data_IF_870875947634
#
_entry.id   IF_870875947634
#
_cell.length_a   1.000
_cell.length_b   1.000
_cell.length_c   1.000
_cell.angle_alpha   90.00
_cell.angle_beta   90.00
_cell.angle_gamma   90.00
#
_symmetry.space_group_name_H-M   'P 1'
#
loop_
_entity.id
_entity.type
_entity.pdbx_description
1 polymer ?
#
# COMPACT_ATOMS: atom_id res chain seq x y z
N UNK A 1 -3.98 11.27 13.80
CA UNK A 1 -4.75 10.36 14.34
C UNK A 1 -4.37 10.43 15.83
N UNK A 2 -4.85 10.79 17.07
CA UNK A 2 -4.28 10.57 17.92
C UNK A 2 -3.97 8.84 18.81
N UNK A 3 -2.96 8.85 19.04
CA UNK A 3 -3.09 7.16 19.52
C UNK A 3 -3.78 7.21 20.58
N UNK A 4 -4.25 7.68 21.62
CA UNK A 4 -5.71 7.87 22.42
C UNK A 4 -6.97 7.59 21.48
N UNK A 5 -7.06 8.31 20.67
CA UNK A 5 -8.29 7.91 19.78
C UNK A 5 -8.10 6.80 19.02
N UNK A 6 -6.87 6.20 17.83
CA UNK A 6 -7.20 4.57 17.38
C UNK A 6 -7.36 3.83 18.50
N UNK A 7 -6.93 3.74 20.32
CA UNK A 7 -7.41 2.97 21.10
C UNK A 7 -8.84 2.77 21.40
N UNK A 8 -9.63 3.75 21.40
CA UNK A 8 -11.17 4.24 21.38
C UNK A 8 -11.90 3.34 20.30
N UNK A 9 -11.36 3.48 18.85
CA UNK A 9 -11.91 3.01 18.08
C UNK A 9 -12.04 1.53 18.14
N UNK A 10 -11.13 0.83 18.32
CA UNK A 10 -11.09 -0.69 18.70
C UNK A 10 -11.42 -1.05 19.40
N UNK A 11 -12.72 -1.94 19.00
CA UNK A 11 -13.72 -2.89 19.58
C UNK A 11 -12.45 -3.96 20.30
N UNK A 12 -12.98 -4.33 21.19
CA UNK A 12 -11.50 -5.47 21.63
C UNK A 12 -11.22 -6.51 20.97
N UNK A 13 -11.94 -7.49 19.87
CA UNK A 13 -11.54 -8.19 18.82
C UNK A 13 -10.67 -7.75 18.05
N UNK A 14 -10.82 -6.34 17.88
CA UNK A 14 -9.95 -5.77 16.93
C UNK A 14 -8.60 -5.35 18.04
N UNK A 15 -8.51 -5.33 19.25
CA UNK A 15 -7.44 -5.22 19.89
C UNK A 15 -6.54 -6.02 20.06
N UNK A 16 -7.31 -7.55 19.91
CA UNK A 16 -6.25 -8.78 20.25
C UNK A 16 -5.86 -8.59 18.92
N UNK A 17 -6.43 -8.54 17.41
CA UNK A 17 -5.79 -8.63 16.49
C UNK A 17 -4.52 -7.74 16.44
N UNK A 18 -4.50 -6.73 16.95
CA UNK A 18 -3.38 -5.82 16.99
C UNK A 18 -2.64 -5.80 17.71
N UNK A 19 -2.82 -6.29 18.64
CA UNK A 19 -1.96 -6.57 19.89
C UNK A 19 -0.77 -7.46 19.48
N UNK A 20 -1.34 -8.81 18.43
CA UNK A 20 -0.96 -9.59 17.89
C UNK A 20 0.61 -9.33 16.70
N UNK A 21 -0.24 -8.44 16.19
CA UNK A 21 0.27 -7.43 15.46
C UNK A 21 1.24 -6.60 15.82
N UNK A 22 1.05 -5.57 16.67
CA UNK A 22 2.18 -5.11 17.69
C UNK A 22 3.31 -6.12 17.96
N UNK A 23 3.19 -6.95 18.28
CA UNK A 23 3.92 -8.10 19.16
C UNK A 23 4.92 -8.58 17.74
N UNK A 24 4.48 -8.44 16.50
CA UNK A 24 5.05 -9.10 15.19
C UNK A 24 5.50 -8.32 14.31
N UNK A 25 5.02 -7.32 14.38
CA UNK A 25 5.00 -5.93 13.63
C UNK A 25 6.61 -5.43 13.18
N UNK A 26 7.54 -5.98 12.46
CA UNK A 26 8.37 -5.37 12.43
C UNK A 26 8.26 -4.09 10.81
N UNK A 27 8.41 -3.28 11.26
CA UNK A 27 8.06 -1.93 10.29
C UNK A 27 9.34 -1.75 10.21
N UNK A 28 9.88 -1.13 8.68
CA UNK A 28 11.76 -0.66 8.84
C UNK A 28 11.08 0.46 7.49
N UNK A 29 11.78 1.63 7.94
CA UNK A 29 11.84 2.52 6.78
C UNK A 29 13.28 2.48 6.13
N UNK A 30 13.27 1.99 4.88
CA UNK A 30 14.88 1.86 4.06
C UNK A 30 15.09 3.15 4.20
N UNK A 31 14.53 4.15 3.78
CA UNK A 31 15.62 5.55 3.67
C UNK A 31 15.94 6.07 5.02
N UNK A 32 15.65 5.61 6.10
CA UNK A 32 16.75 5.67 7.20
C UNK A 32 16.81 5.10 8.47
N UNK A 33 17.01 3.67 7.75
CA UNK A 33 17.00 2.52 8.68
C UNK A 33 16.33 2.81 9.78
N UNK A 34 15.52 3.00 9.94
CA UNK A 34 14.67 3.18 10.97
C UNK A 34 13.53 1.99 11.47
N UNK A 35 14.09 1.20 12.23
CA UNK A 35 13.33 0.26 12.78
C UNK A 35 12.03 0.27 13.36
N UNK A 36 10.61 -0.14 13.34
CA UNK A 36 9.71 0.18 13.94
C UNK A 36 9.30 -1.31 15.29
N UNK A 37 9.04 -0.89 16.42
CA UNK A 37 9.08 -2.20 17.68
C UNK A 37 7.43 -2.31 17.41
N UNK A 38 6.72 -1.30 16.78
CA UNK A 38 4.97 -2.21 16.56
C UNK A 38 4.50 -0.69 15.85
N UNK A 39 3.10 -1.27 15.45
CA UNK A 39 2.29 -0.15 15.29
C UNK A 39 1.88 1.01 15.29
N UNK A 40 1.94 1.28 16.76
CA UNK A 40 1.98 2.77 17.41
C UNK A 40 3.21 3.47 17.17
N UNK A 41 4.45 2.84 17.35
CA UNK A 41 5.58 3.47 16.92
C UNK A 41 5.55 4.01 15.29
N UNK A 42 5.16 2.93 14.55
CA UNK A 42 5.13 3.28 13.22
C UNK A 42 3.65 4.21 12.86
N UNK A 43 2.93 4.53 13.58
CA UNK A 43 2.29 5.59 13.23
C UNK A 43 2.47 6.85 13.72
N UNK A 44 3.39 6.69 14.88
CA UNK A 44 4.12 8.10 15.61
C UNK A 44 5.18 8.62 14.34
N UNK A 45 5.87 8.10 14.03
CA UNK A 45 7.02 8.46 13.08
C UNK A 45 5.88 8.82 11.56
N UNK A 46 5.21 8.02 11.33
CA UNK A 46 4.30 7.92 9.86
C UNK A 46 3.59 9.58 10.13
N UNK A 47 2.71 9.80 11.44
CA UNK A 47 2.41 11.32 11.67
C UNK A 47 3.21 12.55 11.50
N UNK A 48 4.36 12.26 12.15
CA UNK A 48 5.16 13.29 12.27
C UNK A 48 5.91 13.77 10.77
N UNK A 49 5.77 12.34 9.89
CA UNK A 49 6.26 12.72 8.78
C UNK A 49 5.39 12.96 7.41
N UNK A 50 4.04 12.85 7.86
CA UNK A 50 3.02 13.04 7.08
C UNK A 50 3.21 14.85 7.20
N UNK A 51 3.18 15.35 8.66
CA UNK A 51 2.90 16.76 9.11
C UNK A 51 4.07 17.24 8.28
N UNK A 52 5.09 17.42 8.02
CA UNK A 52 5.88 17.96 7.25
C UNK A 52 5.86 18.09 6.24
N UNK A 53 5.39 16.89 5.74
CA UNK A 53 5.02 16.41 3.67
C UNK A 53 4.10 17.51 3.64
N UNK A 54 3.22 18.39 4.66
CA UNK A 54 1.75 19.03 4.16
C UNK A 54 2.46 20.67 3.66
N UNK A 55 3.55 21.07 3.85
CA UNK A 55 3.77 22.24 3.53
C UNK A 55 3.87 22.38 2.04
N UNK A 56 2.25 22.54 1.26
CA UNK A 56 3.15 23.26 -0.11
C UNK A 56 2.67 22.31 -1.46
N UNK A 57 1.93 20.94 -1.21
CA UNK A 57 1.39 20.09 -1.80
C UNK A 57 -0.28 19.87 -1.85
N UNK A 58 -0.88 19.99 -2.88
CA UNK A 58 -2.34 20.47 -3.09
C UNK A 58 -2.90 19.09 -2.77
N UNK A 59 -2.40 18.22 -3.53
CA UNK A 59 -2.42 16.62 -3.35
C UNK A 59 -1.16 15.67 -2.96
N UNK A 60 -1.47 15.00 -2.07
CA UNK A 60 -0.20 13.70 -1.66
C UNK A 60 -1.25 12.60 -1.95
N UNK A 61 -0.13 11.46 -2.19
CA UNK A 61 -0.27 10.19 -2.63
C UNK A 61 1.15 9.26 -1.70
N UNK A 62 -0.02 8.11 -0.94
CA UNK A 62 0.53 7.01 -0.67
C UNK A 62 0.17 6.02 -1.43
N UNK A 63 1.28 5.06 -1.88
CA UNK A 63 0.93 3.92 -2.66
C UNK A 63 1.07 2.91 -1.44
N UNK A 64 0.31 1.88 -1.83
CA UNK A 64 0.32 0.62 -0.96
C UNK A 64 0.45 -0.44 -2.22
N UNK A 65 1.73 -1.01 -1.86
CA UNK A 65 2.22 -1.93 -2.80
C UNK A 65 2.01 -3.41 -2.01
N UNK A 66 1.31 -4.28 -2.83
CA UNK A 66 1.19 -5.87 -2.37
C UNK A 66 0.52 -6.78 -2.77
N UNK A 67 0.08 -7.68 -2.31
CA UNK A 67 -0.58 -9.15 -2.87
C UNK A 67 -0.68 -9.91 -1.72
N UNK A 68 -1.74 -10.45 -1.48
CA UNK A 68 -1.79 -12.03 -0.53
C UNK A 68 -0.90 -13.19 -1.41
N UNK A 69 -0.19 -13.31 -0.12
CA UNK A 69 0.45 -14.17 -0.54
C UNK A 69 0.34 -15.69 -0.68
N UNK A 70 0.40 -16.23 -1.78
CA UNK A 70 -0.23 -17.87 -2.62
C UNK A 70 -0.35 -18.76 -1.04
N UNK A 71 0.30 -18.90 -0.10
CA UNK A 71 1.24 -19.79 0.82
C UNK A 71 0.65 -19.88 2.36
N UNK A 72 0.18 -18.69 2.59
CA UNK A 72 0.08 -18.63 4.05
C UNK A 72 -1.45 -17.91 4.45
N UNK A 73 -2.31 -18.59 5.10
CA UNK A 73 -3.34 -18.66 5.41
C UNK A 73 -3.73 -17.92 6.83
N UNK A 74 -2.94 -18.25 7.21
CA UNK A 74 -2.43 -17.70 8.97
C UNK A 74 -1.94 -15.91 8.75
N UNK A 75 -1.24 -15.65 7.75
CA UNK A 75 -1.40 -14.45 6.94
C UNK A 75 -2.11 -13.03 6.65
N UNK A 76 -3.12 -13.88 6.71
CA UNK A 76 -4.51 -13.21 5.32
C UNK A 76 -5.04 -12.34 6.36
N UNK A 77 -5.41 -12.87 7.65
CA UNK A 77 -6.02 -11.51 8.61
C UNK A 77 -5.36 -10.80 8.98
N UNK A 78 -4.29 -10.86 9.15
CA UNK A 78 -3.02 -9.80 9.87
C UNK A 78 -3.04 -8.97 8.77
N UNK A 79 -2.64 -9.26 7.90
CA UNK A 79 -2.79 -8.44 6.08
C UNK A 79 -3.68 -7.52 5.71
N UNK A 80 -5.04 -8.19 5.87
CA UNK A 80 -6.42 -7.37 5.72
C UNK A 80 -6.63 -6.42 6.74
N UNK A 81 -6.30 -7.09 8.09
CA UNK A 81 -6.26 -5.51 9.31
C UNK A 81 -5.12 -4.60 9.01
N UNK A 82 -4.07 -4.70 8.63
CA UNK A 82 -2.94 -4.05 8.63
C UNK A 82 -3.42 -3.08 7.09
N UNK A 83 -3.88 -3.24 6.23
CA UNK A 83 -4.88 -3.13 5.25
C UNK A 83 -5.66 -1.58 4.97
N UNK A 84 -7.04 -2.38 5.66
CA UNK A 84 -8.01 -1.98 6.30
C UNK A 84 -7.62 -0.59 6.93
N UNK A 85 -6.10 -0.45 8.34
CA UNK A 85 -5.89 0.85 8.77
C UNK A 85 -5.42 1.52 8.20
N UNK A 86 -3.98 1.06 7.30
CA UNK A 86 -3.45 1.91 6.69
C UNK A 86 -4.41 2.24 5.73
N UNK A 87 -5.57 2.15 4.89
CA UNK A 87 -6.22 2.87 3.89
C UNK A 87 -7.21 3.80 4.52
N UNK A 88 -7.92 3.22 6.00
CA UNK A 88 -8.39 4.63 7.13
C UNK A 88 -7.74 6.04 7.02
N UNK A 89 -6.63 4.76 7.59
CA UNK A 89 -5.89 6.22 7.60
C UNK A 89 -4.79 7.13 6.46
N UNK A 90 -4.81 6.98 5.24
CA UNK A 90 -4.40 7.37 4.52
C UNK A 90 -5.93 8.20 4.48
N UNK A 91 -7.07 7.89 3.78
CA UNK A 91 -7.84 8.80 3.42
C UNK A 91 -8.41 9.54 4.31
N UNK A 92 -8.95 9.07 5.90
CA UNK A 92 -9.20 10.23 7.13
C UNK A 92 -8.10 11.28 7.16
N UNK A 93 -6.79 11.48 6.62
CA UNK A 93 -6.31 12.41 6.67
C UNK A 93 -6.02 13.02 5.33
N UNK A 94 -6.65 13.28 4.21
CA UNK A 94 -7.12 14.25 3.58
C UNK A 94 -6.14 13.46 2.54
N UNK A 95 -5.28 12.24 2.30
CA UNK A 95 -4.27 11.78 1.16
C UNK A 95 -5.33 10.86 0.50
N UNK A 96 -4.81 10.62 -0.49
CA UNK A 96 -5.16 9.29 -1.62
C UNK A 96 -4.40 8.62 -1.46
N UNK A 97 -4.72 7.23 -1.82
CA UNK A 97 -4.25 5.90 -1.79
C UNK A 97 -4.33 5.68 -3.33
N UNK A 98 -3.35 5.38 -3.34
CA UNK A 98 -2.55 4.75 -4.73
C UNK A 98 -2.54 3.29 -4.77
N UNK A 99 -2.61 2.01 -5.98
CA UNK A 99 -2.10 0.99 -5.83
C UNK A 99 -2.43 0.59 -7.00
N UNK A 100 -1.62 0.05 -7.41
CA UNK A 100 -1.62 -1.34 -9.01
C UNK A 100 -2.96 -2.34 -8.69
N UNK A 101 -3.77 -2.13 -9.70
CA UNK A 101 -4.86 -3.01 -10.00
C UNK A 101 -4.78 -4.81 -9.41
N UNK A 102 -4.42 -5.04 -7.79
CA UNK A 102 -4.39 -6.38 -7.77
C UNK A 102 -6.19 -6.38 -6.94
N UNK A 103 -6.05 -8.07 -7.78
CA UNK A 103 -7.64 -7.88 -7.35
C UNK A 103 -8.10 -7.72 -6.07
N UNK A 104 -7.23 -8.65 -4.92
CA UNK A 104 -7.57 -8.75 -4.25
C UNK A 104 -7.70 -7.31 -2.88
N UNK A 105 -7.31 -6.44 -3.71
CA UNK A 105 -7.47 -5.05 -2.56
C UNK A 105 -8.42 -3.94 -3.03
N UNK A 106 -8.74 -4.48 -4.32
CA UNK A 106 -9.67 -3.28 -5.25
C UNK A 106 -11.03 -3.51 -4.23
N UNK A 107 -12.17 -4.16 -3.88
CA UNK A 107 -13.21 -4.13 -3.35
C UNK A 107 -12.76 -3.34 -1.94
N UNK A 108 -11.55 -4.00 -1.00
CA UNK A 108 -11.36 -3.17 -0.13
C UNK A 108 -11.40 -1.86 0.11
N UNK A 109 -10.45 -1.19 -0.74
CA UNK A 109 -10.33 0.03 -0.82
C UNK A 109 -11.40 0.61 -1.56
N UNK A 110 -12.33 -0.02 -2.23
CA UNK A 110 -13.46 0.77 -2.65
C UNK A 110 -14.10 1.08 -1.60
N UNK A 111 -14.51 -0.03 -0.54
CA UNK A 111 -15.64 -0.04 0.23
C UNK A 111 -14.98 0.83 1.81
N UNK A 112 -13.64 0.97 1.99
CA UNK A 112 -13.17 2.18 2.89
C UNK A 112 -13.72 3.39 2.45
N UNK A 113 -12.97 3.59 1.38
CA UNK A 113 -13.28 4.96 0.48
C UNK A 113 -14.31 5.38 0.58
N UNK A 114 -15.44 4.51 0.13
CA UNK A 114 -16.91 4.88 0.24
C UNK A 114 -17.47 5.07 1.89
N UNK A 115 -16.91 4.46 2.46
CA UNK A 115 -17.21 4.71 4.31
C UNK A 115 -16.58 5.65 4.52
N UNK A 116 -15.52 6.44 4.53
CA UNK A 116 -15.13 7.66 4.83
C UNK A 116 -15.32 9.21 4.07
N UNK A 117 -15.51 8.79 2.64
CA UNK A 117 -15.79 9.68 1.66
C UNK A 117 -16.79 9.56 0.85
N UNK A 118 -18.07 9.64 1.14
CA UNK A 118 -18.99 8.63 0.27
C UNK A 118 -19.60 9.55 -0.88
N UNK A 119 -18.99 11.07 -0.85
CA UNK A 119 -19.37 12.15 -2.26
C UNK A 119 -18.38 12.12 -2.77
N UNK A 120 -17.15 12.02 -2.40
CA UNK A 120 -16.05 11.71 -3.58
C UNK A 120 -15.11 10.53 -3.49
N UNK A 121 -15.17 9.90 -2.86
CA UNK A 121 -14.55 8.12 -2.70
C UNK A 121 -13.48 8.08 -3.62
N UNK A 122 -14.51 8.22 -5.33
CA UNK A 122 -13.67 7.89 -6.25
C UNK A 122 -12.47 8.33 -6.48
N UNK A 123 -12.01 10.26 -5.96
CA UNK A 123 -10.98 11.20 -5.52
C UNK A 123 -9.62 10.06 -5.00
N UNK A 124 -10.22 9.19 -3.75
CA UNK A 124 -9.64 9.31 -2.67
C UNK A 124 -8.69 7.82 -3.28
N UNK A 125 -8.95 7.09 -4.45
CA UNK A 125 -8.42 5.91 -4.64
C UNK A 125 -7.98 5.89 -6.28
N UNK A 126 -7.05 6.11 -6.13
CA UNK A 126 -5.85 5.84 -7.43
C UNK A 126 -5.70 4.14 -7.63
N UNK A 127 -6.26 3.90 -8.79
CA UNK A 127 -5.89 2.69 -9.67
C UNK A 127 -5.29 2.76 -10.59
N UNK A 128 -3.79 2.01 -10.90
CA UNK A 128 -3.25 1.63 -11.91
C UNK A 128 -3.35 0.59 -12.30
N UNK A 129 -3.30 0.03 -14.05
CA UNK A 129 -3.57 -0.81 -14.60
C UNK A 129 -3.04 -0.54 -16.03
N UNK A 130 -2.31 -1.94 -15.77
CA UNK A 130 -1.67 -1.93 -17.34
C UNK A 130 -2.89 -2.83 -18.68
N UNK A 131 -2.39 -1.79 -19.70
CA UNK A 131 -3.99 -2.41 -20.69
C UNK A 131 -3.58 -3.99 -21.11
N UNK A 132 -2.88 -4.27 -20.86
CA UNK A 132 -2.38 -6.05 -20.70
C UNK A 132 -3.99 -6.80 -19.78
N UNK A 133 -4.01 -5.69 -18.95
CA UNK A 133 -5.29 -6.99 -18.16
C UNK A 133 -6.49 -6.34 -18.86
N UNK A 134 -7.04 -5.36 -19.45
CA UNK A 134 -7.46 -4.75 -19.62
C UNK A 134 -8.58 -5.34 -21.04
N UNK A 135 -7.20 -6.01 -21.89
CA UNK A 135 -7.60 -6.15 -23.45
C UNK A 135 -8.92 -6.90 -23.67
N UNK A 136 -9.87 -6.32 -24.35
CA UNK A 136 -11.09 -6.33 -24.92
C UNK A 136 -12.22 -6.66 -23.90
N UNK A 137 -11.85 -5.97 -22.45
CA UNK A 137 -13.02 -6.07 -21.49
C UNK A 137 -13.46 -5.19 -21.24
N UNK A 138 -14.07 -4.36 -21.76
CA UNK A 138 -15.19 -3.09 -21.93
C UNK A 138 -15.72 -2.89 -20.64
N UNK A 139 -17.07 -4.50 -19.94
CA UNK A 139 -17.43 -4.06 -18.47
C UNK A 139 -16.60 -3.95 -17.32
N UNK A 140 -15.33 -4.66 -17.35
CA UNK A 140 -14.23 -4.71 -16.41
C UNK A 140 -13.68 -3.08 -16.23
N UNK A 141 -13.28 -2.39 -17.29
CA UNK A 141 -13.23 -1.33 -17.29
C UNK A 141 -14.17 -0.25 -17.25
N UNK A 142 -15.62 -0.27 -17.86
CA UNK A 142 -16.28 0.81 -17.06
C UNK A 142 -16.90 0.05 -15.23
N UNK A 143 -17.08 -1.05 -14.94
CA UNK A 143 -16.01 -0.81 -13.19
C UNK A 143 -15.33 -0.31 -12.66
N UNK A 144 -14.32 -0.60 -13.15
CA UNK A 144 -13.33 0.01 -12.84
C UNK A 144 -13.75 1.97 -12.38
N UNK A 145 -13.92 2.25 -13.87
CA UNK A 145 -14.10 3.81 -13.99
C UNK A 145 -15.10 4.41 -12.99
N UNK A 146 -16.01 3.58 -12.57
CA UNK A 146 -17.28 4.02 -11.86
C UNK A 146 -16.28 4.16 -9.96
N UNK A 147 -15.60 2.94 -10.04
CA UNK A 147 -15.32 2.48 -8.62
C UNK A 147 -13.95 3.60 -8.04
N UNK A 148 -12.67 3.63 -9.20
CA UNK A 148 -11.75 4.63 -9.05
C UNK A 148 -11.36 5.59 -9.65
N UNK A 149 -10.65 6.29 -9.36
CA UNK A 149 -9.41 7.65 -10.16
C UNK A 149 -8.71 6.45 -11.12
N UNK A 150 -9.13 6.12 -12.20
CA UNK A 150 -8.43 5.24 -13.17
C UNK A 150 -7.21 5.77 -14.13
N UNK A 151 -5.89 5.07 -13.95
CA UNK A 151 -4.80 5.35 -14.47
C UNK A 151 -4.41 4.04 -15.44
N UNK A 152 -4.79 3.96 -16.59
CA UNK A 152 -4.76 2.77 -17.49
C UNK A 152 -2.79 3.60 -18.08
N UNK A 153 -2.32 1.98 -18.28
CA UNK A 153 -0.71 2.28 -18.46
C UNK A 153 -0.78 1.32 -20.34
N UNK A 154 -0.24 1.80 -21.04
CA UNK A 154 -0.33 0.99 -22.41
C UNK A 154 0.67 -0.13 -22.16
N UNK A 155 -0.06 -1.18 -22.86
CA UNK A 155 1.13 -2.36 -22.96
C UNK A 155 2.33 -2.03 -23.59
N UNK A 156 3.04 -3.03 -23.02
CA UNK A 156 4.70 -3.38 -23.72
C UNK A 156 4.75 -4.37 -24.40
N UNK A 157 5.65 -5.02 -25.11
CA UNK A 157 5.85 -6.26 -25.80
C UNK A 157 6.00 -7.70 -25.13
N UNK A 158 5.55 -7.42 -23.58
CA UNK A 158 5.50 -8.55 -22.94
C UNK A 158 4.99 -8.17 -21.80
N UNK A 159 4.61 -9.03 -20.98
CA UNK A 159 3.93 -8.73 -19.57
C UNK A 159 4.86 -8.03 -18.38
N UNK A 160 6.15 -8.73 -18.16
CA UNK A 160 6.99 -8.16 -17.42
C UNK A 160 7.24 -6.27 -17.88
N UNK A 161 7.28 -6.24 -18.96
CA UNK A 161 7.43 -5.05 -19.48
C UNK A 161 6.58 -3.95 -19.27
N UNK A 162 5.47 -4.64 -19.48
CA UNK A 162 3.69 -3.74 -19.08
C UNK A 162 3.81 -3.32 -17.47
N UNK A 163 4.24 -4.42 -16.75
CA UNK A 163 3.83 -4.36 -15.35
C UNK A 163 5.06 -3.53 -14.44
N UNK A 164 6.40 -3.78 -15.26
CA UNK A 164 7.52 -2.67 -15.03
C UNK A 164 6.72 -1.02 -15.16
N UNK A 165 6.29 -0.68 -16.72
CA UNK A 165 6.05 0.92 -16.62
C UNK A 165 4.70 0.81 -16.07
N UNK A 166 4.03 0.14 -15.83
CA UNK A 166 2.88 0.50 -14.72
C UNK A 166 3.32 1.13 -13.49
N UNK A 167 4.26 0.22 -12.61
CA UNK A 167 4.69 0.41 -11.53
C UNK A 167 5.83 1.42 -11.39
N UNK A 168 6.27 1.85 -13.00
CA UNK A 168 7.16 2.98 -13.14
C UNK A 168 6.29 4.42 -13.05
N UNK A 169 5.09 4.49 -13.85
CA UNK A 169 4.36 5.59 -13.88
C UNK A 169 3.40 5.70 -12.26
N UNK A 170 3.04 4.33 -11.86
CA UNK A 170 2.18 4.86 -10.35
C UNK A 170 3.10 5.35 -9.70
N UNK A 171 4.77 5.22 -9.47
CA UNK A 171 5.70 5.09 -8.21
C UNK A 171 5.91 6.60 -8.61
N UNK A 172 6.93 6.93 -9.80
CA UNK A 172 7.60 7.83 -10.21
C UNK A 172 6.79 9.04 -10.39
N UNK A 173 6.33 9.83 -9.46
CA UNK A 173 5.32 11.04 -9.23
C UNK A 173 5.64 11.85 -8.09
N UNK A 174 5.91 13.42 -8.44
CA UNK A 174 5.91 14.28 -7.78
C UNK A 174 4.77 14.38 -6.52
N UNK A 175 3.58 13.84 -7.10
CA UNK A 175 2.63 13.77 -5.73
C UNK A 175 3.11 12.36 -5.11
N UNK A 176 3.45 11.32 -5.06
CA UNK A 176 3.67 10.48 -4.08
C UNK A 176 5.21 10.62 -3.14
N UNK A 177 4.33 10.65 -1.81
CA UNK A 177 5.09 10.86 -0.83
C UNK A 177 5.45 9.74 -0.18
N UNK A 178 4.86 8.42 -0.07
CA UNK A 178 5.84 7.21 0.24
C UNK A 178 4.58 5.74 -0.39
N UNK A 179 5.81 5.14 0.18
CA UNK A 179 5.33 3.47 -0.81
C UNK A 179 5.58 2.77 0.82
N UNK A 180 4.13 1.62 0.97
CA UNK A 180 4.31 1.23 1.80
C UNK A 180 4.04 -0.13 1.20
N UNK A 181 4.50 -1.17 1.70
CA UNK A 181 5.15 -2.12 1.11
C UNK A 181 4.21 -3.51 2.10
N UNK A 182 3.54 -4.56 1.80
CA UNK A 182 2.79 -5.48 2.55
C UNK A 182 2.25 -6.76 2.29
N UNK A 183 2.86 -8.02 2.72
CA UNK A 183 2.38 -9.43 2.27
C UNK A 183 3.78 -8.86 0.49
N UNK A 184 2.91 -9.62 -0.52
CA UNK A 184 3.58 -9.47 -1.51
C UNK A 184 3.79 -11.15 -1.96
N UNK A 185 4.02 -11.76 -3.21
CA UNK A 185 3.94 -13.06 -3.70
C UNK A 185 5.69 -12.66 -3.46
N UNK A 186 6.21 -14.12 -2.95
CA UNK A 186 7.31 -14.66 -3.10
C UNK A 186 7.97 -15.70 -4.03
N UNK A 187 9.53 -15.11 -5.30
CA UNK A 187 9.47 -16.10 -6.34
C UNK A 187 10.60 -16.51 -6.39
N UNK A 188 10.90 -17.63 -6.54
CA UNK A 188 12.34 -18.63 -6.99
C UNK A 188 13.20 -17.02 -7.44
N UNK A 189 13.04 -16.45 -8.30
CA UNK A 189 13.99 -15.16 -8.31
C UNK A 189 13.18 -13.75 -7.71
N UNK A 190 14.13 -13.48 -7.44
CA UNK A 190 13.59 -12.17 -6.39
C UNK A 190 13.92 -10.85 -7.14
N UNK A 191 14.24 -10.78 -8.52
CA UNK A 191 14.30 -9.36 -9.30
C UNK A 191 12.42 -9.33 -10.38
N UNK A 192 11.93 -10.82 -9.90
CA UNK A 192 10.43 -10.63 -10.53
C UNK A 192 9.18 -10.17 -9.39
N UNK A 193 9.75 -10.26 -8.18
CA UNK A 193 8.43 -9.83 -7.13
C UNK A 193 8.41 -8.13 -7.17
N UNK A 194 7.50 -8.40 -7.39
CA UNK A 194 6.80 -6.96 -7.80
C UNK A 194 6.95 -6.25 -7.00
N UNK A 195 6.77 -5.69 -5.21
CA UNK A 195 7.29 -5.32 -4.39
C UNK A 195 8.83 -4.89 -4.31
N UNK A 196 9.85 -5.85 -4.24
CA UNK A 196 11.52 -5.10 -4.75
C UNK A 196 11.36 -4.45 -5.58
N UNK A 197 10.62 -4.51 -7.00
CA UNK A 197 10.55 -3.85 -7.78
C UNK A 197 10.36 -2.19 -7.90
N UNK A 198 9.28 -2.63 -6.54
CA UNK A 198 8.60 -0.95 -6.86
C UNK A 198 9.42 -0.11 -5.15
N UNK A 199 10.60 -1.19 -4.75
CA UNK A 199 10.60 -0.48 -3.80
C UNK A 199 12.01 0.12 -4.57
N UNK A 200 12.71 -0.52 -5.30
CA UNK A 200 13.65 0.11 -6.40
C UNK A 200 14.00 1.71 -7.25
N UNK A 201 12.03 1.40 -7.92
CA UNK A 201 11.40 2.51 -8.37
C UNK A 201 11.43 3.72 -7.50
N UNK A 202 10.80 3.83 -6.03
CA UNK A 202 10.68 4.36 -5.24
C UNK A 202 11.85 5.09 -4.70
N UNK A 203 13.27 4.35 -4.38
CA UNK A 203 14.94 4.70 -3.92
C UNK A 203 15.26 5.59 -5.07
N UNK A 204 15.26 5.32 -6.59
CA UNK A 204 15.24 5.99 -7.36
C UNK A 204 15.12 7.49 -7.74
N UNK A 205 14.04 7.71 -6.93
CA UNK A 205 13.38 9.12 -6.79
C UNK A 205 13.06 9.86 -5.30
N UNK A 206 13.97 8.78 -4.73
CA UNK A 206 14.12 9.53 -2.97
C UNK A 206 12.62 9.11 -2.01
N UNK A 207 11.92 8.61 -2.83
CA UNK A 207 10.49 8.42 -1.89
C UNK A 207 11.00 7.74 -0.67
N UNK A 208 10.32 7.84 0.80
CA UNK A 208 10.40 7.41 1.55
C UNK A 208 9.35 5.59 1.63
N UNK A 209 9.88 4.47 1.33
CA UNK A 209 9.68 3.46 2.17
C UNK A 209 9.63 2.38 2.79
N UNK A 210 8.31 1.74 3.24
CA UNK A 210 8.21 1.35 4.75
C UNK A 210 7.79 0.18 4.54
N UNK A 211 8.57 -0.77 5.20
CA UNK A 211 8.19 -2.12 4.54
C UNK A 211 7.79 -2.79 6.23
N UNK A 212 6.59 -3.49 5.96
CA UNK A 212 5.74 -4.30 7.24
C UNK A 212 6.20 -5.53 7.13
N UNK A 213 6.92 -6.09 7.55
CA UNK A 213 7.73 -7.67 7.55
C UNK A 213 6.53 -8.13 8.53
N UNK A 214 5.88 -8.04 9.14
CA UNK A 214 4.64 -9.38 10.10
C UNK A 214 3.83 -9.85 9.46
N UNK A 215 3.59 -9.19 8.05
CA UNK A 215 2.21 -10.05 7.52
C UNK A 215 2.62 -11.06 6.37
N UNK A 216 3.68 -11.18 6.58
CA UNK A 216 3.94 -12.58 5.53
C UNK A 216 4.48 -12.19 3.78
N UNK A 217 4.92 -13.03 3.63
CA UNK A 217 5.32 -12.83 1.67
C UNK A 217 6.28 -11.92 1.86
N UNK A 218 6.77 -11.64 0.63
CA UNK A 218 8.14 -10.63 0.12
C UNK A 218 8.43 -9.33 1.05
N UNK A 219 7.40 -8.69 1.84
CA UNK A 219 7.75 -7.73 2.21
C UNK A 219 8.60 -8.17 3.91
N UNK A 220 8.00 -9.56 4.41
CA UNK A 220 8.94 -10.82 5.43
C UNK A 220 10.29 -10.48 5.01
N UNK A 221 10.71 -11.36 4.37
CA UNK A 221 11.90 -11.23 3.67
C UNK A 221 13.06 -10.35 3.56
N UNK A 222 12.06 -8.82 2.51
CA UNK A 222 12.49 -7.58 2.55
C UNK A 222 12.86 -7.43 4.07
N UNK A 223 11.97 -6.72 5.15
CA UNK A 223 12.00 -6.80 6.55
C UNK A 223 13.63 -7.32 7.15
N UNK A 224 13.68 -8.42 7.19
CA UNK A 224 14.60 -9.53 7.67
C UNK A 224 15.84 -9.05 7.02
N UNK A 225 16.16 -8.62 5.77
CA UNK A 225 17.29 -8.23 5.00
C UNK A 225 18.11 -6.95 5.21
N UNK A 226 16.92 -6.20 5.61
CA UNK A 226 17.03 -4.85 6.24
C UNK A 226 17.66 -4.63 7.54
N UNK A 227 17.65 -5.73 8.18
CA UNK A 227 17.94 -5.64 9.67
C UNK A 227 18.98 -6.50 10.03
N UNK A 228 19.72 -7.23 8.98
CA UNK A 228 20.72 -8.14 9.00
C UNK A 228 22.01 -6.87 8.03
#
# INVERSE_FOLDING_TARGET
>A
MDAQKLNMELNDTTADSIAILTNRIVSQSIRNNVVFDGIQDFYYHWNQYMAETQKGIKTMEIVISGAFPDSDEIFKQSLTDALILFAKAIISNGYELTFGAHPTFQELFYEIAKEISPQNYKEKVNMYISEWFLSNDSEKEAEYVDKFNLFKVDKKENLNQSLYEMRRRMIQRKEVKALVCLGGKVKENKKEEGIREEIELAQKMNIPVFVVGSVGGCSSEVALEYKN
#
